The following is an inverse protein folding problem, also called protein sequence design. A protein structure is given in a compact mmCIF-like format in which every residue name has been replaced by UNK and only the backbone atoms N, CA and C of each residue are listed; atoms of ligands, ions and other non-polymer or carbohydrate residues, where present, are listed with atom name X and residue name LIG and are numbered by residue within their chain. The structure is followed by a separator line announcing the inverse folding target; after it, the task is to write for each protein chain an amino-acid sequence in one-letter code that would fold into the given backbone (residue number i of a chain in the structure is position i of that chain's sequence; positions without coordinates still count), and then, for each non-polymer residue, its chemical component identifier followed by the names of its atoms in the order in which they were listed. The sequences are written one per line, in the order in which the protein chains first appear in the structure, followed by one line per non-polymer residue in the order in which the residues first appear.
data_IF_965812869972
#
_entry.id   IF_965812869972
#
_cell.length_a   1.000
_cell.length_b   1.000
_cell.length_c   1.000
_cell.angle_alpha   90.00
_cell.angle_beta   90.00
_cell.angle_gamma   90.00
#
_symmetry.space_group_name_H-M   'P 1'
#
loop_
_entity.id
_entity.type
_entity.pdbx_description
1 polymer ?
#
# COMPACT_ATOMS: atom_id res chain seq x y z
N UNK A 1 -4.84 4.61 7.56
CA UNK A 1 -4.15 3.83 6.35
C UNK A 1 -2.71 3.69 7.21
N UNK A 2 -2.41 4.94 7.94
CA UNK A 2 -0.92 5.22 8.30
C UNK A 2 -0.20 4.27 8.90
N UNK A 3 -0.72 3.06 9.82
CA UNK A 3 -0.22 2.31 10.80
C UNK A 3 0.60 1.02 10.16
N UNK A 4 -0.76 0.49 9.26
CA UNK A 4 0.09 -1.07 8.56
C UNK A 4 -0.59 -1.22 7.47
N UNK A 5 -0.14 -1.58 6.37
CA UNK A 5 -0.92 -2.40 5.23
C UNK A 5 -0.48 -4.20 6.31
N UNK A 6 -2.00 -4.66 6.53
CA UNK A 6 -2.14 -6.10 7.08
C UNK A 6 -1.89 -7.39 6.01
N UNK A 7 -1.54 -6.81 4.99
CA UNK A 7 -1.08 -7.63 3.86
C UNK A 7 0.46 -7.86 3.68
N UNK A 8 1.54 -6.80 4.31
CA UNK A 8 3.09 -6.70 4.01
C UNK A 8 3.64 -7.51 4.85
N UNK A 9 3.41 -8.24 5.69
CA UNK A 9 3.48 -9.20 6.84
C UNK A 9 5.37 -9.53 6.35
N UNK A 10 5.31 -9.86 5.42
CA UNK A 10 6.45 -9.92 4.49
C UNK A 10 7.77 -9.35 4.39
N UNK A 11 7.12 -7.95 3.62
CA UNK A 11 7.74 -6.68 3.45
C UNK A 11 7.88 -5.66 4.52
N UNK A 12 7.19 -5.89 6.10
CA UNK A 12 7.10 -4.58 6.91
C UNK A 12 7.39 -5.08 8.11
N UNK A 13 7.32 -6.23 8.64
CA UNK A 13 7.41 -6.73 10.42
C UNK A 13 8.16 -8.01 10.18
N UNK A 14 9.03 -8.05 11.28
CA UNK A 14 9.77 -9.29 11.92
C UNK A 14 8.55 -9.89 12.78
N UNK A 15 7.41 -10.08 12.38
CA UNK A 15 6.56 -10.95 13.17
C UNK A 15 5.49 -9.47 13.95
N UNK A 16 5.76 -8.40 14.03
CA UNK A 16 4.87 -7.61 14.83
C UNK A 16 3.35 -7.56 14.13
N UNK A 17 2.34 -7.84 15.05
CA UNK A 17 0.98 -7.91 14.74
C UNK A 17 0.45 -6.00 14.43
N UNK A 18 -0.20 -6.18 13.14
CA UNK A 18 -0.97 -5.00 12.63
C UNK A 18 -2.37 -4.49 13.82
N UNK A 19 -2.20 -3.25 14.08
CA UNK A 19 -3.19 -2.97 15.10
C UNK A 19 -4.49 -2.54 14.74
N UNK A 20 -5.17 -2.94 15.54
CA UNK A 20 -6.87 -3.18 14.81
C UNK A 20 -7.57 -2.42 15.18
N UNK A 21 -7.11 -0.85 15.45
CA UNK A 21 -8.26 0.44 16.20
C UNK A 21 -7.11 1.24 15.43
N UNK A 22 -8.23 2.19 14.66
CA UNK A 22 -7.94 4.01 14.65
C UNK A 22 -7.07 4.67 15.66
N UNK A 23 -5.57 4.48 15.36
CA UNK A 23 -5.41 5.33 16.47
C UNK A 23 -5.37 7.28 16.18
N UNK A 24 -5.21 7.24 17.15
CA UNK A 24 -5.69 8.71 17.33
C UNK A 24 -4.30 9.54 16.49
N UNK A 25 -4.69 10.94 15.57
CA UNK A 25 -3.62 11.42 14.76
C UNK A 25 -3.20 11.01 13.87
N UNK A 26 -3.89 9.81 13.12
CA UNK A 26 -3.74 9.48 11.77
C UNK A 26 -3.61 10.58 10.61
N UNK A 27 -4.97 11.43 10.67
CA UNK A 27 -4.65 12.64 9.75
C UNK A 27 -3.83 13.43 9.39
N UNK A 28 -3.17 13.84 10.31
CA UNK A 28 -2.06 14.82 10.09
C UNK A 28 -1.10 14.10 9.23
N UNK A 29 -1.38 14.47 7.97
CA UNK A 29 -0.39 13.72 6.72
C UNK A 29 0.26 14.53 6.09
N UNK A 30 1.76 14.54 6.31
CA UNK A 30 2.48 15.12 5.55
C UNK A 30 3.67 14.26 4.78
N UNK A 31 3.89 15.17 3.12
CA UNK A 31 4.42 14.57 2.52
C UNK A 31 5.91 13.76 2.85
N UNK A 32 6.71 12.95 2.40
CA UNK A 32 8.10 12.44 2.93
C UNK A 32 8.00 11.77 4.43
N UNK A 33 6.72 11.67 4.59
CA UNK A 33 6.63 11.07 5.77
C UNK A 33 6.14 9.16 5.93
N UNK A 34 7.00 8.52 6.64
CA UNK A 34 7.06 7.34 6.70
C UNK A 34 5.94 6.97 6.73
N UNK A 35 5.27 5.76 5.95
CA UNK A 35 4.27 5.45 5.68
C UNK A 35 4.71 3.71 5.41
N UNK A 36 3.67 2.52 6.40
CA UNK A 36 3.58 1.40 6.24
C UNK A 36 4.97 1.13 6.05
N UNK A 37 6.32 1.01 7.06
CA UNK A 37 7.93 1.11 7.27
C UNK A 37 8.17 1.07 6.24
N UNK A 38 8.12 0.54 5.13
CA UNK A 38 8.90 0.42 4.17
C UNK A 38 8.37 1.28 2.67
N UNK A 39 7.68 2.16 3.05
CA UNK A 39 7.27 3.33 2.01
C UNK A 39 6.95 4.52 2.91
N UNK A 40 7.22 5.62 1.75
CA UNK A 40 7.00 6.78 1.70
C UNK A 40 5.71 7.84 1.03
N UNK A 41 4.78 8.54 1.99
CA UNK A 41 3.70 9.24 1.40
C UNK A 41 4.71 10.22 0.40
N UNK A 42 4.40 9.91 -1.01
CA UNK A 42 4.93 10.96 -1.72
C UNK A 42 3.85 12.54 -2.74
N UNK A 43 2.21 11.90 -2.34
CA UNK A 43 0.96 12.72 -2.57
C UNK A 43 -0.12 12.21 -2.06
N UNK A 44 -1.08 13.68 -1.27
CA UNK A 44 -2.74 12.68 -1.16
C UNK A 44 -3.17 14.26 -1.44
N UNK A 45 -4.52 13.96 -1.45
CA UNK A 45 -5.37 14.66 -1.20
C UNK A 45 -6.26 14.39 -0.33
N UNK A 46 -7.47 15.06 0.92
CA UNK A 46 -8.02 14.40 1.77
C UNK A 46 -9.68 14.28 0.89
N UNK A 47 -9.73 12.62 1.97
CA UNK A 47 -10.52 12.30 1.17
C UNK A 47 -11.32 12.09 -0.54
N UNK A 48 -9.95 12.20 -1.24
CA UNK A 48 -9.99 11.80 -2.66
C UNK A 48 -8.44 10.78 -2.56
N UNK A 49 -7.54 10.80 -2.14
CA UNK A 49 -6.49 9.59 -2.96
C UNK A 49 -5.03 10.22 -2.15
N UNK A 50 -3.88 8.99 -1.70
CA UNK A 50 -2.72 8.92 -1.38
C UNK A 50 -2.12 8.00 -1.83
N UNK A 51 -0.87 8.72 -2.64
CA UNK A 51 -0.03 7.66 -3.19
C UNK A 51 1.31 7.60 -2.45
N UNK A 52 1.78 6.21 -2.26
CA UNK A 52 3.20 5.76 -1.72
C UNK A 52 4.18 5.79 -2.23
N UNK A 53 5.18 5.47 -2.01
CA UNK A 53 6.28 5.09 -3.06
C UNK A 53 7.23 4.09 -1.92
N UNK A 54 7.68 2.65 -2.65
CA UNK A 54 8.86 1.91 -1.42
C UNK A 54 9.77 3.07 -1.55
N UNK A 55 10.14 3.38 -0.44
CA UNK A 55 11.98 3.98 0.35
C UNK A 55 12.95 3.53 -0.96
N UNK A 56 14.06 4.41 -0.82
CA UNK A 56 15.04 4.03 -1.86
C UNK A 56 16.33 3.17 -1.10
N UNK A 57 15.97 2.35 -0.72
CA UNK A 57 16.27 0.55 0.36
C UNK A 57 17.39 0.28 -0.87
N UNK A 58 18.52 0.12 -1.25
CA UNK A 58 19.32 -0.77 -2.33
C UNK A 58 19.21 -1.90 -2.18
N UNK A 59 18.65 -2.74 -1.38
CA UNK A 59 18.11 -4.26 -1.03
C UNK A 59 16.88 -4.21 -1.64
N UNK A 60 15.76 -3.04 -1.40
CA UNK A 60 14.36 -3.42 -1.87
C UNK A 60 14.33 -3.35 -3.02
N UNK A 61 15.05 -2.46 -3.79
CA UNK A 61 15.27 -1.86 -5.32
C UNK A 61 15.88 -3.08 -5.86
N UNK A 62 16.96 -3.51 -5.25
CA UNK A 62 16.85 -4.99 -6.07
C UNK A 62 16.61 -6.09 -6.21
N UNK A 63 15.38 -6.43 -4.98
CA UNK A 63 14.49 -7.23 -4.61
C UNK A 63 13.19 -6.94 -5.46
N UNK A 64 12.87 -5.78 -5.39
CA UNK A 64 11.38 -5.69 -5.85
C UNK A 64 11.47 -4.06 -6.41
N UNK A 65 12.42 -3.89 -6.92
CA UNK A 65 12.18 -2.66 -7.83
C UNK A 65 11.60 -1.49 -7.19
N UNK A 66 11.22 -0.48 -8.03
CA UNK A 66 10.27 0.65 -7.81
C UNK A 66 9.03 0.25 -7.51
N UNK A 67 8.46 0.40 -6.45
CA UNK A 67 7.11 0.61 -6.49
C UNK A 67 6.59 1.73 -5.87
N UNK A 68 5.55 2.13 -6.38
CA UNK A 68 4.52 3.19 -6.26
C UNK A 68 2.84 2.35 -5.94
N UNK A 69 2.10 3.23 -5.31
CA UNK A 69 0.82 2.52 -5.24
C UNK A 69 -0.09 3.63 -4.88
N UNK A 70 -0.85 4.07 -5.78
CA UNK A 70 -2.04 5.21 -5.35
C UNK A 70 -3.83 4.24 -4.97
N UNK A 71 -4.02 4.93 -3.93
CA UNK A 71 -5.30 4.63 -3.55
C UNK A 71 -6.29 5.63 -3.81
N UNK A 72 -7.37 5.37 -4.57
CA UNK A 72 -8.41 6.70 -4.98
C UNK A 72 -9.66 6.47 -4.35
N UNK A 73 -10.59 7.42 -4.04
CA UNK A 73 -11.99 7.26 -3.57
C UNK A 73 -12.86 7.67 -4.78
N UNK A 74 -13.21 7.00 -5.39
CA UNK A 74 -14.34 7.54 -6.13
C UNK A 74 -15.80 7.83 -5.63
N UNK A 75 -16.57 8.53 -5.22
CA UNK A 75 -17.41 8.94 -4.57
C UNK A 75 -18.75 8.16 -5.59
N UNK A 76 -19.10 7.68 -4.67
CA UNK A 76 -21.23 7.08 -5.51
C UNK A 76 -21.65 7.93 -4.69
N UNK A 77 -22.97 7.31 -5.12
CA UNK A 77 -24.43 8.24 -4.59
C UNK A 77 -24.80 7.72 -3.18
N UNK A 78 -25.56 7.85 -2.31
CA UNK A 78 -26.29 7.68 -1.45
C UNK A 78 -25.01 7.33 -0.12
N UNK A 79 -24.23 8.13 0.07
CA UNK A 79 -22.86 8.18 0.89
C UNK A 79 -21.96 7.00 0.68
N UNK A 80 -21.76 6.60 -0.27
CA UNK A 80 -20.77 5.42 -0.82
C UNK A 80 -19.90 5.60 -1.59
N UNK A 81 -18.76 4.78 -1.04
CA UNK A 81 -17.54 4.86 -2.09
C UNK A 81 -17.31 3.80 -2.76
N UNK A 82 -16.25 3.81 -4.21
CA UNK A 82 -15.65 3.28 -4.50
C UNK A 82 -14.21 3.25 -4.10
N UNK A 83 -13.24 2.78 -3.57
CA UNK A 83 -12.02 2.26 -3.25
C UNK A 83 -11.50 1.60 -4.52
N UNK A 84 -10.22 2.55 -5.52
CA UNK A 84 -9.34 2.22 -6.68
C UNK A 84 -8.21 1.78 -5.73
N UNK A 85 -7.47 0.79 -6.38
CA UNK A 85 -5.76 0.88 -5.85
C UNK A 85 -5.39 0.67 -7.28
N UNK A 86 -4.20 1.13 -7.54
CA UNK A 86 -3.34 1.42 -8.51
C UNK A 86 -2.18 1.04 -8.25
N UNK A 87 -1.10 0.11 -8.31
CA UNK A 87 0.33 -0.30 -8.44
C UNK A 87 0.79 -0.44 -9.50
N UNK A 88 2.34 0.88 -9.78
CA UNK A 88 3.20 0.21 -10.55
C UNK A 88 4.46 0.09 -10.08
N UNK A 89 5.00 -1.07 -10.35
CA UNK A 89 6.56 -1.53 -10.45
C UNK A 89 7.13 -1.73 -11.48
N UNK A 90 8.26 -0.85 -11.34
CA UNK A 90 9.35 -0.69 -11.73
C UNK A 90 10.31 -1.61 -11.85
N UNK A 91 10.40 -2.81 -12.19
CA UNK A 91 11.12 -4.10 -11.80
C UNK A 91 12.62 -4.00 -12.04
N UNK A 92 13.30 -4.93 -10.75
CA UNK A 92 14.56 -4.53 -10.62
C UNK A 92 15.33 -5.20 -12.12
N UNK A 93 16.27 -4.22 -12.88
CA UNK A 93 16.99 -4.59 -13.98
C UNK A 93 18.27 -6.06 -14.00
N UNK A 94 17.62 -6.99 -14.12
CA UNK A 94 18.71 -8.01 -13.87
C UNK A 94 17.71 -9.41 -14.62
N UNK A 95 18.91 -10.13 -15.42
CA UNK A 95 18.51 -11.06 -16.06
C UNK A 95 17.67 -12.53 -15.73
N UNK A 96 17.84 -12.65 -14.55
CA UNK A 96 16.68 -13.78 -13.72
C UNK A 96 16.19 -12.70 -12.66
N UNK A 97 16.19 -12.36 -11.98
CA UNK A 97 15.39 -11.27 -10.84
C UNK A 97 14.04 -10.80 -11.63
N UNK A 98 14.85 -9.67 -12.80
CA UNK A 98 13.07 -9.38 -13.15
C UNK A 98 12.06 -10.26 -14.25
N UNK A 99 12.33 -11.30 -14.63
CA UNK A 99 11.09 -12.24 -15.43
C UNK A 99 10.80 -12.74 -14.16
N UNK A 100 11.49 -12.87 -12.73
CA UNK A 100 11.07 -13.77 -12.05
C UNK A 100 10.15 -12.41 -10.95
N UNK A 101 10.37 -11.77 -10.62
CA UNK A 101 9.57 -11.03 -10.13
C UNK A 101 8.20 -10.14 -11.56
N UNK A 102 8.50 -10.37 -12.23
CA UNK A 102 7.09 -9.99 -13.09
C UNK A 102 5.76 -11.10 -13.75
N UNK A 103 6.54 -12.18 -13.06
CA UNK A 103 5.50 -13.18 -12.92
C UNK A 103 5.22 -13.65 -11.56
N UNK A 104 5.99 -12.85 -10.36
CA UNK A 104 5.27 -13.44 -9.26
C UNK A 104 4.53 -11.79 -8.60
N UNK A 105 4.56 -11.05 -8.92
CA UNK A 105 4.13 -9.90 -8.54
C UNK A 105 3.08 -9.55 -8.57
N UNK A 106 2.22 -9.65 -10.06
CA UNK A 106 0.67 -9.71 -10.52
C UNK A 106 -0.09 -10.30 -9.50
N UNK A 107 0.08 -11.93 -9.59
CA UNK A 107 -0.61 -12.82 -9.02
C UNK A 107 -0.54 -12.81 -7.48
N UNK A 108 0.33 -12.70 -6.93
CA UNK A 108 0.77 -11.78 -5.42
C UNK A 108 -0.14 -10.91 -4.88
N UNK A 109 0.35 -10.22 -5.35
CA UNK A 109 -0.28 -8.48 -5.50
C UNK A 109 -1.54 -8.62 -5.73
N UNK A 110 -2.45 -9.04 -6.27
CA UNK A 110 -4.23 -9.68 -7.09
C UNK A 110 -4.77 -9.99 -5.92
N UNK A 111 -4.37 -11.49 -4.84
CA UNK A 111 -4.57 -11.73 -3.38
C UNK A 111 -4.13 -10.69 -2.43
N UNK A 112 -3.04 -10.18 -2.34
CA UNK A 112 -3.12 -9.63 -1.34
C UNK A 112 -3.85 -8.21 -1.24
N UNK A 113 -3.57 -7.42 -2.49
CA UNK A 113 -4.57 -6.06 -2.42
C UNK A 113 -6.04 -6.23 -2.44
N UNK A 114 -6.87 -7.59 -3.21
CA UNK A 114 -8.14 -7.84 -2.78
C UNK A 114 -8.53 -7.99 -1.37
N UNK A 115 -7.68 -8.99 -0.02
CA UNK A 115 -7.83 -8.96 1.31
C UNK A 115 -7.22 -7.71 2.01
N UNK A 116 -6.31 -6.65 1.22
CA UNK A 116 -6.48 -5.46 2.09
C UNK A 116 -7.82 -4.50 1.81
N UNK A 117 -8.53 -4.57 0.46
CA UNK A 117 -9.42 -3.76 -0.14
C UNK A 117 -10.72 -4.13 1.49
N UNK A 118 -11.03 -5.66 0.74
CA UNK A 118 -12.15 -6.23 1.98
C UNK A 118 -12.07 -5.97 3.56
N UNK A 119 -10.74 -5.98 4.02
CA UNK A 119 -10.53 -5.18 5.30
C UNK A 119 -10.88 -4.01 5.52
N UNK A 120 -10.78 -3.09 4.70
CA UNK A 120 -11.09 -1.71 4.42
C UNK A 120 -12.64 -1.24 4.42
N UNK A 121 -13.18 -2.55 3.40
CA UNK A 121 -14.51 -2.11 3.51
C UNK A 121 -14.82 -2.79 4.97
N UNK A 122 -14.79 -3.69 5.47
CA UNK A 122 -14.99 -4.21 7.03
C UNK A 122 -14.94 -3.09 7.92
N UNK A 123 -13.97 -2.37 8.01
CA UNK A 123 -13.51 -1.28 8.72
C UNK A 123 -13.96 0.12 8.76
N UNK A 124 -14.75 0.45 7.56
CA UNK A 124 -15.87 1.22 7.17
C UNK A 124 -17.15 1.45 6.82
N UNK A 125 -17.64 0.08 7.11
CA UNK A 125 -19.10 -0.07 6.88
C UNK A 125 -19.02 -0.62 8.75
N UNK A 126 -18.29 -1.23 9.81
CA UNK A 126 -18.52 -1.98 11.05
C UNK A 126 -18.36 -0.71 11.87
N UNK A 127 -18.01 0.46 11.28
CA UNK A 127 -18.01 1.61 12.38
C UNK A 127 -19.17 2.58 12.66
#
# INVERSE_FOLDING_TARGET
MRVAPYSYDWLDNFGRTSPRSLSDGITDLRIGQVFMTGFELVEFERDRHVTIRSRDWPAWRFMFGDIVISYLIEPLPDNQCRLLVKMRAGYPKGLLMGPLMRMLLPPGDSFMMRKQLLTFKTLAEGG
#
